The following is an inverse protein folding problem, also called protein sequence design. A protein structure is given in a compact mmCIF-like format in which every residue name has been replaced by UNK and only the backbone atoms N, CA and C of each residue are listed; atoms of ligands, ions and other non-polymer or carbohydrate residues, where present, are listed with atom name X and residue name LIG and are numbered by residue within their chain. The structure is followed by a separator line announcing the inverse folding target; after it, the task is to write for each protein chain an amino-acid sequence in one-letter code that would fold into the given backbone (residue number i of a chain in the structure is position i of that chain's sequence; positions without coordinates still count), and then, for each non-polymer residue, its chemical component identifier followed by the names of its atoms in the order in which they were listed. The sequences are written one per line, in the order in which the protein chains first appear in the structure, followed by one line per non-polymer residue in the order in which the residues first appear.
data_IF_420287636422
#
_entry.id   IF_420287636422
#
_cell.length_a   1.000
_cell.length_b   1.000
_cell.length_c   1.000
_cell.angle_alpha   90.00
_cell.angle_beta   90.00
_cell.angle_gamma   90.00
#
_symmetry.space_group_name_H-M   'P 1'
#
loop_
_entity.id
_entity.type
_entity.pdbx_description
1 polymer ?
#
# COMPACT_ATOMS: atom_id res chain seq x y z
N UNK A 1 64.92 60.10 7.34
CA UNK A 1 63.91 60.14 6.42
C UNK A 1 63.51 58.65 6.22
N UNK A 2 62.46 57.80 6.67
CA UNK A 2 62.00 56.89 6.53
C UNK A 2 61.10 56.77 5.36
N UNK A 3 60.99 55.95 4.69
CA UNK A 3 60.14 55.56 3.22
C UNK A 3 59.09 54.58 4.27
N UNK A 4 57.81 54.89 3.74
CA UNK A 4 56.64 54.24 4.53
C UNK A 4 55.81 54.35 2.58
N UNK A 5 56.13 52.79 2.14
CA UNK A 5 54.80 52.71 1.04
C UNK A 5 53.86 51.86 1.84
N UNK A 6 52.62 52.32 1.01
CA UNK A 6 51.59 51.65 2.06
C UNK A 6 50.92 51.09 0.93
N UNK A 7 51.34 49.66 0.62
CA UNK A 7 50.18 48.90 -0.02
C UNK A 7 49.11 48.44 0.19
N UNK A 8 48.25 48.85 -0.34
CA UNK A 8 46.67 48.55 0.02
C UNK A 8 46.25 47.15 -0.85
N UNK A 9 46.47 45.87 0.00
CA UNK A 9 45.95 44.67 -0.65
C UNK A 9 44.58 44.80 -0.52
N UNK A 10 43.91 44.27 -1.20
CA UNK A 10 42.19 44.37 -1.72
C UNK A 10 42.45 42.50 -1.54
N UNK A 11 41.92 42.50 -0.58
CA UNK A 11 41.39 41.08 -0.07
C UNK A 11 40.26 40.88 -1.25
N UNK A 12 40.16 39.94 -2.00
CA UNK A 12 39.35 39.47 -3.32
C UNK A 12 38.50 38.47 -2.30
N UNK A 13 37.34 38.62 -1.55
CA UNK A 13 36.77 37.03 -0.74
C UNK A 13 35.60 36.74 -2.21
N UNK A 14 36.04 35.46 -3.17
CA UNK A 14 35.42 35.18 -4.24
C UNK A 14 34.65 34.05 -3.21
N UNK A 15 33.27 34.71 -3.43
CA UNK A 15 32.15 33.73 -2.55
C UNK A 15 32.00 32.77 -3.68
N UNK A 16 32.55 31.55 -3.54
CA UNK A 16 31.88 30.21 -4.35
C UNK A 16 30.76 29.83 -4.09
N UNK A 17 29.51 30.75 -4.83
CA UNK A 17 28.19 30.43 -5.05
C UNK A 17 28.94 28.79 -5.71
N UNK A 18 28.93 27.96 -5.05
CA UNK A 18 28.95 26.41 -5.79
C UNK A 18 27.17 26.40 -6.25
N UNK A 19 27.15 26.54 -7.96
CA UNK A 19 26.09 25.76 -8.30
C UNK A 19 25.87 24.19 -8.01
N UNK A 20 24.84 23.92 -7.13
CA UNK A 20 24.98 22.33 -6.86
C UNK A 20 23.94 22.19 -7.79
N UNK A 21 24.84 21.18 -8.80
CA UNK A 21 24.36 20.55 -9.65
C UNK A 21 23.23 19.63 -9.11
N UNK A 22 21.85 20.27 -9.71
CA UNK A 22 20.86 19.31 -9.65
C UNK A 22 20.94 17.81 -9.69
N UNK A 23 21.04 16.78 -8.79
CA UNK A 23 20.99 15.24 -8.60
C UNK A 23 19.81 15.04 -9.32
N UNK A 24 19.93 13.85 -10.09
CA UNK A 24 18.84 12.58 -10.85
C UNK A 24 19.05 11.45 -9.85
N UNK A 25 18.10 11.46 -9.01
CA UNK A 25 17.84 10.42 -7.91
C UNK A 25 16.66 9.78 -8.57
N UNK A 26 16.85 8.14 -7.97
CA UNK A 26 15.79 7.26 -8.51
C UNK A 26 15.52 6.06 -7.17
N UNK A 27 14.58 6.05 -7.27
CA UNK A 27 13.55 5.10 -5.73
C UNK A 27 12.54 4.43 -6.65
N UNK A 28 12.31 3.35 -6.22
CA UNK A 28 12.02 2.03 -6.35
C UNK A 28 10.93 1.98 -4.67
N UNK A 29 10.05 1.91 -5.00
CA UNK A 29 9.00 1.67 -4.39
C UNK A 29 8.36 0.43 -4.40
N UNK A 30 8.18 -0.38 -3.80
CA UNK A 30 7.75 -2.07 -3.74
C UNK A 30 6.24 -1.69 -3.28
N UNK A 31 5.20 -1.82 -3.80
CA UNK A 31 3.86 -1.78 -3.01
C UNK A 31 3.21 -2.86 -3.26
N UNK A 32 1.96 -2.57 -2.83
CA UNK A 32 0.83 -3.62 -2.79
C UNK A 32 0.15 -3.70 -4.24
N UNK A 33 -0.94 -4.51 -4.67
CA UNK A 33 -2.04 -4.27 -5.69
C UNK A 33 -2.44 -3.20 -6.54
N UNK A 34 -3.50 -2.53 -5.38
CA UNK A 34 -4.14 -1.61 -5.59
C UNK A 34 -3.82 -0.18 -5.62
N UNK A 35 -2.76 0.06 -5.30
CA UNK A 35 -2.26 1.24 -5.38
C UNK A 35 -1.53 2.13 -6.51
N UNK A 36 -1.66 1.78 -7.37
CA UNK A 36 -1.23 1.90 -8.67
C UNK A 36 -1.45 3.31 -9.31
N UNK A 37 -2.68 3.94 -8.81
CA UNK A 37 -3.14 5.28 -9.87
C UNK A 37 -3.23 5.84 -8.63
N UNK A 38 -2.94 5.53 -7.43
CA UNK A 38 -2.52 5.99 -6.41
C UNK A 38 -0.89 6.68 -5.96
N UNK A 39 0.10 5.58 -6.68
CA UNK A 39 1.33 6.08 -6.82
C UNK A 39 1.75 6.75 -7.94
N UNK A 40 1.01 6.79 -8.70
CA UNK A 40 1.24 7.48 -10.13
C UNK A 40 1.21 8.94 -9.73
N UNK A 41 -0.28 9.20 -9.52
CA UNK A 41 -0.32 11.25 -9.02
C UNK A 41 0.55 11.23 -8.19
N UNK A 42 1.12 10.60 -7.18
CA UNK A 42 1.62 10.49 -5.64
C UNK A 42 2.86 11.17 -6.17
N UNK A 43 3.61 9.94 -7.19
CA UNK A 43 5.19 10.22 -7.13
C UNK A 43 5.44 11.36 -8.43
N UNK A 44 4.28 12.38 -9.02
CA UNK A 44 4.56 13.18 -9.70
C UNK A 44 4.49 14.54 -8.73
N UNK A 45 3.62 14.16 -7.48
CA UNK A 45 3.22 15.41 -6.77
C UNK A 45 4.99 15.46 -5.97
N UNK A 46 5.33 14.10 -5.64
CA UNK A 46 6.45 14.52 -4.72
C UNK A 46 7.64 14.69 -5.60
N UNK A 47 8.03 14.15 -6.49
CA UNK A 47 8.49 14.36 -7.67
C UNK A 47 8.42 16.27 -7.96
N UNK A 48 7.83 17.04 -7.94
CA UNK A 48 7.74 18.42 -8.16
C UNK A 48 7.80 19.28 -7.08
N UNK A 49 7.47 18.78 -6.01
CA UNK A 49 7.61 19.25 -3.99
C UNK A 49 9.13 19.21 -4.09
N UNK A 50 10.01 17.98 -4.55
CA UNK A 50 11.08 17.71 -4.02
C UNK A 50 11.92 18.47 -4.81
N UNK A 51 11.94 18.56 -6.43
CA UNK A 51 12.72 19.55 -7.20
C UNK A 51 12.38 21.09 -6.45
N UNK A 52 11.12 21.35 -7.00
CA UNK A 52 11.10 22.70 -5.80
C UNK A 52 11.72 23.01 -4.24
N UNK A 53 12.13 22.16 -3.88
CA UNK A 53 12.24 21.85 -2.09
C UNK A 53 14.26 22.13 -2.55
N UNK A 54 15.28 21.42 -3.02
CA UNK A 54 16.20 20.77 -3.33
C UNK A 54 16.82 20.81 -5.01
N UNK A 55 16.19 21.55 -5.88
CA UNK A 55 16.60 21.36 -7.61
C UNK A 55 17.02 20.00 -7.86
N UNK A 56 16.89 19.25 -7.17
CA UNK A 56 16.93 17.73 -7.70
C UNK A 56 15.90 17.06 -8.54
N UNK A 57 16.27 16.23 -9.53
CA UNK A 57 15.33 15.19 -9.99
C UNK A 57 14.92 14.23 -8.96
N UNK A 58 14.25 13.75 -8.78
CA UNK A 58 13.58 12.43 -8.51
C UNK A 58 12.93 11.33 -9.61
N UNK A 59 12.81 10.53 -9.67
CA UNK A 59 12.09 9.04 -10.73
C UNK A 59 11.90 8.29 -9.75
N UNK A 60 10.40 7.72 -9.59
CA UNK A 60 9.78 6.88 -8.84
C UNK A 60 9.40 5.84 -9.46
N UNK A 61 10.15 4.62 -9.69
CA UNK A 61 9.68 3.78 -10.05
C UNK A 61 8.61 2.73 -9.18
N UNK A 62 7.66 1.92 -9.77
CA UNK A 62 7.08 1.44 -9.06
C UNK A 62 7.08 -0.10 -9.23
N UNK A 63 6.48 -0.93 -8.27
CA UNK A 63 6.18 -2.36 -8.39
C UNK A 63 5.02 -2.63 -7.60
N UNK A 64 4.39 -3.44 -8.58
CA UNK A 64 2.72 -3.82 -7.75
C UNK A 64 2.39 -5.29 -8.04
N UNK A 65 2.00 -5.62 -6.85
CA UNK A 65 1.43 -7.23 -6.50
C UNK A 65 0.70 -7.34 -5.30
N UNK A 66 0.80 -8.73 -4.80
CA UNK A 66 0.42 -9.64 -3.91
C UNK A 66 1.18 -8.98 -2.80
N UNK A 67 0.63 -8.59 -1.82
CA UNK A 67 1.63 -7.71 -0.81
C UNK A 67 2.82 -8.45 -0.22
N UNK A 68 2.37 -9.97 0.50
CA UNK A 68 3.71 -10.78 0.63
C UNK A 68 4.02 -11.25 -0.62
N UNK A 69 4.04 -11.42 -1.89
CA UNK A 69 4.48 -11.61 -2.71
C UNK A 69 5.73 -10.43 -2.99
N UNK A 70 5.57 -9.78 -2.63
CA UNK A 70 6.03 -8.28 -2.98
C UNK A 70 6.95 -8.37 -1.74
N UNK A 71 6.85 -9.13 -0.55
CA UNK A 71 7.36 -8.71 0.40
C UNK A 71 8.49 -9.61 0.22
N UNK A 72 8.26 -11.10 -0.61
CA UNK A 72 9.46 -11.64 -0.50
C UNK A 72 10.31 -11.44 -1.63
N UNK A 73 9.50 -10.24 -2.77
CA UNK A 73 10.23 -10.12 -3.82
C UNK A 73 11.67 -9.18 -3.31
N UNK A 74 11.21 -8.34 -2.05
CA UNK A 74 12.35 -7.79 -1.19
C UNK A 74 13.41 -8.61 -0.69
N UNK A 75 12.75 -9.34 0.00
CA UNK A 75 13.71 -10.33 1.02
C UNK A 75 14.44 -10.97 0.06
N UNK A 76 14.51 -11.39 -1.10
CA UNK A 76 15.06 -12.23 -2.49
C UNK A 76 15.60 -11.87 -2.77
N UNK A 77 16.08 -10.36 -3.06
CA UNK A 77 17.12 -8.94 -3.34
C UNK A 77 16.41 -8.15 -4.02
N UNK A 78 15.16 -7.87 -4.44
CA UNK A 78 14.60 -6.90 -5.31
C UNK A 78 14.90 -5.39 -4.22
N UNK A 79 15.89 -4.42 -4.93
CA UNK A 79 16.25 -3.45 -4.07
C UNK A 79 15.16 -2.15 -4.02
N UNK A 80 14.71 -2.55 -3.31
CA UNK A 80 13.49 -1.31 -2.84
C UNK A 80 14.16 -0.54 -2.27
N UNK A 81 13.72 0.91 -2.42
CA UNK A 81 14.19 2.16 -1.42
C UNK A 81 13.03 1.94 -0.12
N UNK A 82 12.06 1.96 -0.64
CA UNK A 82 10.77 1.79 0.34
C UNK A 82 9.52 0.62 0.10
N UNK A 83 9.18 0.46 1.04
CA UNK A 83 8.26 -0.40 1.05
C UNK A 83 7.00 0.27 1.80
N UNK A 84 5.63 -0.03 0.58
CA UNK A 84 4.33 0.63 1.16
C UNK A 84 3.53 -0.95 1.00
N UNK A 85 3.12 -1.77 1.54
CA UNK A 85 2.63 -2.80 1.96
C UNK A 85 1.32 -2.77 2.25
N UNK A 86 0.51 -3.70 2.58
CA UNK A 86 -0.77 -3.70 2.50
C UNK A 86 -1.35 -4.29 4.14
N UNK A 87 -0.21 -4.79 5.02
CA UNK A 87 -0.39 -5.21 6.31
C UNK A 87 1.12 -4.95 7.06
N UNK A 88 1.13 -4.86 8.23
CA UNK A 88 2.73 -4.35 9.00
C UNK A 88 3.64 -5.81 9.28
N UNK A 89 2.26 -7.26 9.19
CA UNK A 89 3.47 -8.42 9.37
C UNK A 89 4.26 -8.90 7.98
N UNK A 90 3.73 -8.48 6.67
CA UNK A 90 4.50 -7.98 5.21
C UNK A 90 5.76 -7.26 5.80
N UNK A 91 6.15 -5.96 5.95
CA UNK A 91 7.29 -5.65 6.68
C UNK A 91 7.99 -6.22 7.63
N UNK A 92 7.58 -6.29 8.96
CA UNK A 92 7.62 -7.56 9.62
C UNK A 92 8.75 -8.92 9.25
N UNK A 93 8.03 -9.48 8.10
CA UNK A 93 8.97 -10.55 7.21
C UNK A 93 10.56 -9.84 6.71
N UNK A 94 10.33 -8.54 6.24
CA UNK A 94 11.21 -7.84 5.67
C UNK A 94 12.44 -7.40 6.91
N UNK A 95 11.89 -7.23 8.15
CA UNK A 95 12.37 -6.34 8.85
C UNK A 95 13.49 -8.05 9.76
N UNK A 96 12.62 -9.48 9.88
CA UNK A 96 13.41 -10.68 10.14
C UNK A 96 14.52 -10.70 9.18
N UNK A 97 14.55 -10.42 8.17
CA UNK A 97 16.07 -10.69 7.46
C UNK A 97 17.05 -9.31 7.63
N UNK A 98 16.46 -8.47 8.46
CA UNK A 98 17.77 -7.34 8.84
C UNK A 98 17.82 -6.59 7.53
N UNK A 99 16.84 -6.60 6.67
CA UNK A 99 16.76 -5.35 5.49
C UNK A 99 16.32 -4.00 6.31
N UNK A 100 15.16 -4.45 6.98
CA UNK A 100 14.71 -2.78 8.12
C UNK A 100 14.92 -3.14 9.61
N UNK A 101 15.19 -2.63 10.37
CA UNK A 101 14.93 -2.59 11.84
C UNK A 101 13.95 -3.20 12.18
N UNK A 102 13.84 -4.06 13.48
CA UNK A 102 12.47 -4.84 13.89
C UNK A 102 11.30 -3.56 14.78
N UNK A 103 11.99 -2.05 14.70
CA UNK A 103 10.93 -1.31 15.57
C UNK A 103 10.69 0.13 14.33
N UNK A 104 10.75 -0.60 13.63
CA UNK A 104 10.63 0.42 11.91
C UNK A 104 9.01 0.86 12.25
N UNK A 105 7.94 0.10 12.91
CA UNK A 105 6.72 0.75 12.84
C UNK A 105 6.77 1.59 13.64
N UNK A 106 7.39 2.52 14.58
CA UNK A 106 7.43 3.43 15.46
C UNK A 106 8.46 4.46 14.58
N UNK A 107 8.68 4.33 13.65
CA UNK A 107 9.10 5.58 12.84
C UNK A 107 8.53 6.73 12.26
N UNK A 108 7.22 6.28 12.04
CA UNK A 108 6.50 7.34 11.66
C UNK A 108 4.94 7.25 11.90
N UNK A 109 4.17 8.21 12.13
CA UNK A 109 3.08 8.32 13.10
C UNK A 109 1.74 7.32 12.47
N UNK A 110 0.79 6.85 13.20
CA UNK A 110 -0.10 5.53 12.97
C UNK A 110 0.13 4.32 12.72
N UNK A 111 1.08 4.01 13.31
CA UNK A 111 1.49 2.62 13.30
C UNK A 111 2.19 2.80 11.69
N UNK A 112 3.00 3.80 11.34
CA UNK A 112 3.17 4.04 10.26
C UNK A 112 2.30 3.76 8.91
N UNK A 113 1.05 4.14 9.42
CA UNK A 113 0.26 3.89 8.10
C UNK A 113 -0.31 5.23 7.51
N UNK A 114 -0.33 5.91 6.55
CA UNK A 114 -0.81 7.41 6.57
C UNK A 114 -2.38 7.57 5.83
N UNK A 115 -2.70 6.83 5.75
CA UNK A 115 -4.18 6.43 5.52
C UNK A 115 -4.33 4.92 5.48
N UNK A 116 -6.32 4.19 5.74
CA UNK A 116 -6.97 3.32 6.30
C UNK A 116 -7.75 3.27 4.92
N UNK A 117 -8.13 1.87 5.46
CA UNK A 117 -8.97 0.95 4.32
C UNK A 117 -10.18 0.23 5.30
N UNK A 118 -10.77 -0.35 4.80
CA UNK A 118 -11.76 -1.28 5.04
C UNK A 118 -12.00 -2.25 4.19
N UNK A 119 -12.86 -3.66 4.53
CA UNK A 119 -13.31 -4.76 3.79
C UNK A 119 -14.87 -4.35 3.46
N UNK A 120 -15.36 -4.37 2.21
CA UNK A 120 -16.68 -4.05 1.93
C UNK A 120 -16.96 -5.22 1.07
N UNK A 121 -18.25 -5.37 0.52
CA UNK A 121 -18.87 -6.21 -0.76
C UNK A 121 -18.94 -5.44 -1.86
N UNK A 122 -18.52 -5.84 -3.05
CA UNK A 122 -19.01 -5.41 -4.23
C UNK A 122 -19.80 -6.17 -5.27
N UNK A 123 -20.72 -5.95 -5.52
CA UNK A 123 -22.19 -6.93 -5.76
C UNK A 123 -22.43 -6.24 -7.50
N UNK A 124 -23.08 -7.28 -8.10
CA UNK A 124 -24.07 -6.68 -9.34
C UNK A 124 -25.02 -5.74 -9.09
N UNK A 125 -25.12 -4.66 -10.15
CA UNK A 125 -26.49 -3.99 -10.01
C UNK A 125 -27.60 -4.52 -9.77
N UNK A 126 -28.31 -4.02 -8.73
CA UNK A 126 -29.62 -4.26 -8.26
C UNK A 126 -29.07 -5.90 -7.37
N UNK A 127 -28.37 -6.05 -6.82
CA UNK A 127 -27.88 -7.04 -5.94
C UNK A 127 -28.87 -8.58 -5.90
N UNK A 128 -28.67 -8.75 -7.37
CA UNK A 128 -29.82 -10.06 -7.32
C UNK A 128 -29.53 -10.84 -6.44
N UNK A 129 -28.49 -11.48 -5.82
CA UNK A 129 -28.37 -12.36 -4.61
C UNK A 129 -28.93 -11.97 -3.51
N UNK A 130 -29.30 -10.58 -3.18
CA UNK A 130 -29.70 -10.54 -1.97
C UNK A 130 -28.77 -10.34 -0.78
N UNK A 131 -27.60 -9.54 -1.18
CA UNK A 131 -26.24 -10.09 -0.49
C UNK A 131 -26.55 -8.45 0.37
N UNK A 132 -26.31 -8.56 2.21
CA UNK A 132 -26.36 -7.89 2.70
C UNK A 132 -25.41 -8.45 3.83
N UNK A 133 -24.81 -9.33 4.18
CA UNK A 133 -23.91 -9.27 5.38
C UNK A 133 -23.45 -10.54 5.03
N UNK A 134 -22.41 -11.04 6.04
CA UNK A 134 -20.91 -12.06 5.97
C UNK A 134 -22.05 -12.94 5.73
N UNK A 135 -23.31 -13.31 6.52
CA UNK A 135 -24.42 -14.26 6.98
C UNK A 135 -24.44 -14.72 5.45
N UNK A 136 -24.81 -13.80 4.43
CA UNK A 136 -25.24 -14.27 3.20
C UNK A 136 -24.47 -15.20 2.41
N UNK A 137 -22.93 -14.40 2.67
CA UNK A 137 -21.91 -15.35 1.56
C UNK A 137 -22.22 -16.79 1.84
N UNK A 138 -22.35 -17.25 2.67
CA UNK A 138 -22.74 -19.22 2.92
C UNK A 138 -23.41 -19.84 2.38
N UNK A 139 -24.60 -18.86 1.91
CA UNK A 139 -25.70 -19.62 0.78
C UNK A 139 -24.88 -20.43 -0.35
N UNK A 140 -25.64 -21.10 -0.80
CA UNK A 140 -24.82 -22.30 -1.47
C UNK A 140 -25.41 -21.86 -3.30
N UNK A 141 -26.17 -21.13 -3.50
CA UNK A 141 -26.17 -20.45 -4.97
C UNK A 141 -25.23 -18.77 -4.62
N UNK A 142 -24.69 -18.62 -4.08
CA UNK A 142 -23.46 -17.31 -3.80
C UNK A 142 -21.96 -18.04 -4.24
N UNK A 143 -21.55 -17.11 -5.26
CA UNK A 143 -20.62 -17.50 -5.48
C UNK A 143 -19.43 -15.96 -5.02
N UNK A 144 -18.46 -16.27 -4.67
CA UNK A 144 -17.49 -15.34 -4.17
C UNK A 144 -16.21 -15.39 -4.93
N UNK A 145 -15.94 -13.94 -5.11
CA UNK A 145 -14.41 -13.80 -5.79
C UNK A 145 -13.54 -12.94 -4.78
N UNK A 146 -12.15 -13.55 -3.94
CA UNK A 146 -11.84 -13.11 -3.23
C UNK A 146 -9.90 -13.49 -3.48
N UNK A 147 -9.06 -12.52 -3.29
CA UNK A 147 -7.55 -12.92 -3.70
C UNK A 147 -6.93 -14.36 -2.78
N UNK A 148 -5.84 -14.58 -3.29
CA UNK A 148 -5.54 -15.78 -2.48
C UNK A 148 -4.76 -15.22 -0.80
N UNK A 149 -5.09 -15.73 0.00
CA UNK A 149 -4.33 -15.36 1.34
C UNK A 149 -2.75 -15.68 1.47
N UNK A 150 -2.51 -16.18 0.90
CA UNK A 150 -0.54 -16.80 0.78
C UNK A 150 -0.02 -15.88 -0.38
N UNK A 151 -0.26 -14.86 -1.06
CA UNK A 151 0.27 -13.82 -1.59
C UNK A 151 -0.18 -12.61 -1.62
N UNK A 152 -1.69 -12.26 -1.13
CA UNK A 152 -2.42 -10.76 -1.12
C UNK A 152 -2.12 -10.91 0.36
N UNK A 153 -2.06 -9.23 0.75
CA UNK A 153 -2.59 -8.77 2.36
C UNK A 153 -4.09 -8.60 2.12
N UNK A 154 -4.49 -8.00 1.22
CA UNK A 154 -6.43 -7.89 0.69
C UNK A 154 -7.07 -9.29 1.30
N UNK A 155 -6.69 -10.12 0.73
CA UNK A 155 -6.91 -11.49 1.53
C UNK A 155 -6.61 -11.65 2.39
N UNK A 156 -6.09 -11.69 3.16
CA UNK A 156 -6.15 -11.62 4.58
C UNK A 156 -6.61 -10.96 5.44
N UNK A 157 -6.42 -9.61 5.15
CA UNK A 157 -8.12 -8.67 5.70
C UNK A 157 -9.41 -9.45 5.57
N UNK A 158 -9.56 -9.84 4.34
CA UNK A 158 -11.34 -10.68 3.86
C UNK A 158 -11.02 -11.41 4.78
N UNK A 159 -10.27 -12.47 5.22
CA UNK A 159 -10.26 -13.67 6.19
C UNK A 159 -10.77 -13.34 7.39
N UNK A 160 -9.72 -12.18 7.86
CA UNK A 160 -9.75 -11.38 9.47
C UNK A 160 -11.02 -11.45 9.54
N UNK A 161 -12.00 -9.90 8.53
CA UNK A 161 -13.17 -9.71 8.68
C UNK A 161 -14.04 -10.60 8.96
N UNK A 162 -14.23 -11.77 7.88
CA UNK A 162 -14.73 -12.57 8.32
C UNK A 162 -15.35 -13.57 9.27
N UNK A 163 -13.60 -14.04 9.92
CA UNK A 163 -13.51 -14.66 11.27
C UNK A 163 -14.04 -13.66 12.29
N UNK A 164 -13.67 -11.95 12.32
CA UNK A 164 -13.67 -11.53 13.37
C UNK A 164 -15.40 -11.43 13.26
N UNK A 165 -16.32 -11.53 11.96
CA UNK A 165 -17.94 -11.35 12.04
C UNK A 165 -18.38 -12.63 12.83
N UNK A 166 -17.54 -13.91 12.65
CA UNK A 166 -17.99 -15.23 13.42
C UNK A 166 -17.54 -14.78 14.76
N UNK A 167 -16.50 -14.39 15.25
CA UNK A 167 -16.53 -13.99 16.72
C UNK A 167 -17.26 -13.88 17.61
N UNK A 168 -17.70 -12.23 17.09
CA UNK A 168 -18.73 -11.67 17.70
C UNK A 168 -20.51 -11.84 16.91
N UNK A 169 -20.33 -13.24 16.83
CA UNK A 169 -22.23 -14.36 16.59
C UNK A 169 -22.39 -13.93 17.90
N UNK A 170 -23.59 -14.74 18.48
CA UNK A 170 -23.79 -15.29 19.49
C UNK A 170 -23.68 -16.45 19.63
N UNK A 171 -22.82 -16.74 20.89
CA UNK A 171 -22.34 -17.70 21.29
C UNK A 171 -20.87 -18.24 20.35
N UNK A 172 -20.37 -17.00 20.26
CA UNK A 172 -18.87 -17.17 18.84
C UNK A 172 -17.90 -17.77 19.40
N UNK A 173 -17.12 -18.69 18.49
CA UNK A 173 -15.98 -19.01 19.43
C UNK A 173 -15.19 -19.21 18.11
N UNK A 174 -13.72 -19.51 18.22
CA UNK A 174 -12.74 -19.90 16.96
C UNK A 174 -12.84 -21.02 16.34
N UNK A 175 -13.47 -22.26 16.85
CA UNK A 175 -14.12 -23.45 16.24
C UNK A 175 -15.10 -22.80 15.33
N UNK A 176 -16.22 -21.66 15.73
CA UNK A 176 -17.06 -21.53 14.88
C UNK A 176 -16.84 -20.54 13.77
N UNK A 177 -15.43 -19.57 13.88
CA UNK A 177 -14.69 -18.62 13.46
C UNK A 177 -14.51 -19.99 12.21
N UNK A 178 -13.60 -20.71 12.15
CA UNK A 178 -13.12 -21.54 11.55
C UNK A 178 -13.95 -22.16 10.51
N UNK A 179 -15.18 -22.80 10.95
CA UNK A 179 -16.22 -23.12 10.15
C UNK A 179 -16.74 -22.67 9.19
N UNK A 180 -17.37 -21.19 9.63
CA UNK A 180 -17.56 -20.14 9.09
C UNK A 180 -16.83 -19.48 8.08
N UNK A 181 -15.70 -19.54 8.60
CA UNK A 181 -14.29 -18.93 7.25
C UNK A 181 -14.15 -20.01 6.13
N UNK A 182 -14.23 -21.21 6.53
CA UNK A 182 -14.77 -22.57 5.61
C UNK A 182 -16.09 -22.61 5.31
N UNK A 183 -17.28 -22.27 5.58
CA UNK A 183 -18.58 -22.08 4.58
C UNK A 183 -18.10 -21.15 3.55
N UNK A 184 -17.32 -19.69 4.21
CA UNK A 184 -17.06 -18.52 2.72
C UNK A 184 -15.97 -19.56 1.68
N UNK A 185 -15.19 -19.67 2.29
CA UNK A 185 -13.94 -20.79 1.37
C UNK A 185 -14.69 -21.61 0.42
N UNK A 186 -15.95 -22.26 0.61
CA UNK A 186 -16.32 -23.30 -0.36
C UNK A 186 -17.28 -22.52 -1.04
N UNK A 187 -17.38 -21.54 -1.16
CA UNK A 187 -18.33 -20.80 -2.19
C UNK A 187 -17.05 -19.65 -2.87
N UNK A 188 -16.01 -19.99 -2.62
CA UNK A 188 -15.17 -19.27 -3.48
C UNK A 188 -14.87 -19.72 -4.90
N UNK A 189 -14.76 -18.77 -5.89
CA UNK A 189 -14.94 -19.78 -7.51
C UNK A 189 -13.11 -19.62 -7.69
N UNK A 190 -12.62 -18.30 -7.28
CA UNK A 190 -11.13 -17.78 -7.44
C UNK A 190 -10.20 -17.45 -6.74
N UNK A 191 -9.00 -17.79 -6.19
CA UNK A 191 -8.21 -17.23 -5.58
C UNK A 191 -6.69 -16.13 -6.15
N UNK A 192 -7.17 -15.40 -7.26
CA UNK A 192 -6.20 -14.70 -7.34
C UNK A 192 -5.04 -14.25 -6.94
N UNK A 193 -3.69 -14.48 -7.49
CA UNK A 193 -2.67 -13.58 -6.49
C UNK A 193 -2.80 -12.64 -5.73
N UNK A 194 -3.29 -11.63 -6.25
CA UNK A 194 -3.58 -9.95 -6.03
C UNK A 194 -5.08 -9.49 -6.41
N UNK A 195 -5.00 -8.25 -5.28
CA UNK A 195 -6.73 -7.95 -5.02
C UNK A 195 -7.18 -6.88 -6.39
N UNK A 196 -6.02 -6.44 -7.26
CA UNK A 196 -6.52 -5.77 -8.85
C UNK A 196 -6.92 -6.73 -9.50
N UNK A 197 -6.23 -8.43 -9.00
CA UNK A 197 -6.46 -9.58 -10.54
C UNK A 197 -7.70 -10.09 -9.49
N UNK A 198 -8.30 -9.87 -8.70
CA UNK A 198 -10.00 -10.16 -7.68
C UNK A 198 -10.73 -9.33 -8.99
N UNK A 199 -10.56 -7.92 -8.62
CA UNK A 199 -10.91 -7.29 -9.08
C UNK A 199 -11.60 -7.38 -10.35
N UNK A 200 -10.44 -7.57 -11.37
CA UNK A 200 -10.31 -7.99 -12.81
C UNK A 200 -11.01 -8.96 -13.04
N UNK A 201 -11.09 -9.72 -12.10
CA UNK A 201 -11.90 -11.57 -12.43
C UNK A 201 -13.46 -10.73 -12.30
N UNK A 202 -13.88 -10.19 -11.35
CA UNK A 202 -15.49 -9.86 -11.20
C UNK A 202 -15.99 -8.93 -12.17
N UNK A 203 -14.87 -7.90 -12.41
CA UNK A 203 -15.76 -6.84 -13.12
C UNK A 203 -15.55 -6.91 -14.53
N UNK A 204 -14.38 -7.50 -14.98
CA UNK A 204 -14.18 -7.78 -16.50
C UNK A 204 -14.46 -8.98 -17.16
N UNK A 205 -14.31 -9.96 -16.34
CA UNK A 205 -14.45 -11.59 -16.53
C UNK A 205 -15.81 -11.97 -16.13
N UNK A 206 -16.62 -11.08 -15.54
CA UNK A 206 -17.95 -11.64 -14.98
C UNK A 206 -17.88 -12.61 -14.30
N UNK A 207 -17.06 -12.71 -13.69
CA UNK A 207 -17.44 -13.92 -12.64
C UNK A 207 -17.28 -13.92 -11.16
N UNK A 208 -18.40 -14.74 -10.25
CA UNK A 208 -18.52 -14.33 -9.32
C UNK A 208 -20.07 -13.78 -9.33
N UNK A 209 -20.54 -13.71 -7.76
CA UNK A 209 -21.41 -12.61 -7.61
C UNK A 209 -21.53 -11.66 -6.37
N UNK A 210 -20.34 -11.85 -5.71
CA UNK A 210 -19.64 -10.94 -5.13
C UNK A 210 -17.94 -11.01 -5.16
N UNK A 211 -17.68 -9.58 -4.99
CA UNK A 211 -15.89 -9.67 -4.45
C UNK A 211 -16.05 -9.08 -3.20
N UNK A 212 -14.73 -10.00 -2.47
CA UNK A 212 -14.53 -9.17 -0.97
C UNK A 212 -13.34 -8.32 -1.67
N UNK A 213 -13.59 -7.31 -1.78
CA UNK A 213 -12.89 -5.85 -1.72
C UNK A 213 -12.55 -4.67 -0.91
N UNK A 214 -11.56 -4.20 -0.99
CA UNK A 214 -10.67 -3.12 -0.05
C UNK A 214 -11.95 -2.37 -0.73
N UNK A 215 -12.60 -1.44 0.22
CA UNK A 215 -13.02 -0.32 -0.21
C UNK A 215 -12.56 0.79 -1.41
N UNK A 216 -11.41 1.11 -1.49
CA UNK A 216 -10.58 2.30 -2.42
C UNK A 216 -10.83 1.42 -4.00
N UNK A 217 -10.74 -0.27 -4.37
CA UNK A 217 -10.68 -0.75 -5.15
C UNK A 217 -12.30 -0.89 -5.46
N UNK A 218 -13.61 -0.79 -4.66
CA UNK A 218 -14.76 -0.68 -4.86
C UNK A 218 -14.95 0.44 -5.63
N UNK A 219 -14.86 1.59 -4.84
CA UNK A 219 -14.77 3.10 -5.14
C UNK A 219 -14.67 3.15 -6.67
N UNK A 220 -13.19 2.80 -6.84
CA UNK A 220 -12.84 2.86 -8.49
C UNK A 220 -13.63 1.99 -9.18
N UNK A 221 -13.91 1.17 -9.07
CA UNK A 221 -14.95 0.12 -9.94
C UNK A 221 -16.24 0.84 -10.41
N UNK A 222 -16.90 1.45 -9.41
CA UNK A 222 -18.06 2.36 -8.90
C UNK A 222 -17.60 3.29 -10.70
N UNK A 223 -16.37 4.16 -10.22
CA UNK A 223 -16.05 5.33 -10.79
C UNK A 223 -15.95 4.79 -12.21
N UNK A 224 -15.02 3.92 -12.08
CA UNK A 224 -14.44 3.55 -14.03
C UNK A 224 -15.75 2.94 -14.73
N UNK A 225 -16.76 2.20 -14.27
CA UNK A 225 -17.57 1.48 -15.19
C UNK A 225 -19.18 1.70 -14.78
N UNK A 226 -19.29 2.63 -13.94
CA UNK A 226 -20.82 3.44 -13.41
C UNK A 226 -21.67 2.34 -13.15
N UNK A 227 -23.15 2.31 -13.56
CA UNK A 227 -24.06 1.60 -12.77
C UNK A 227 -24.21 0.01 -12.95
N UNK A 228 -23.19 -0.56 -13.22
CA UNK A 228 -22.86 -2.04 -12.89
C UNK A 228 -23.51 -2.69 -11.55
N UNK A 229 -22.24 -1.66 -10.96
CA UNK A 229 -22.03 -2.50 -9.47
C UNK A 229 -23.09 -2.04 -8.48
N UNK A 230 -23.07 -2.32 -7.29
CA UNK A 230 -23.28 -1.77 -6.09
C UNK A 230 -22.24 -2.15 -4.89
N UNK A 231 -21.96 -1.26 -3.80
CA UNK A 231 -21.29 -1.73 -2.87
C UNK A 231 -22.11 -1.88 -1.77
N UNK A 232 -22.07 -2.75 -0.74
CA UNK A 232 -22.95 -3.28 0.37
C UNK A 232 -21.66 -3.37 1.73
N UNK A 233 -22.03 -2.21 2.01
CA UNK A 233 -21.43 -2.17 3.68
C UNK A 233 -21.67 -3.55 4.63
N UNK A 234 -21.04 -4.17 5.01
CA UNK A 234 -21.59 -5.43 5.55
C UNK A 234 -21.63 -4.91 7.63
N UNK A 235 -22.25 -5.50 7.95
CA UNK A 235 -22.54 -5.17 9.75
C UNK A 235 -21.34 -4.94 10.54
N UNK A 236 -20.33 -5.54 10.27
CA UNK A 236 -18.90 -5.64 10.87
C UNK A 236 -18.13 -5.95 9.79
N UNK A 237 -17.03 -4.99 9.43
CA UNK A 237 -15.70 -4.82 8.94
C UNK A 237 -14.47 -4.94 9.69
N UNK A 238 -13.08 -4.45 9.44
CA UNK A 238 -12.33 -4.66 10.07
C UNK A 238 -11.45 -3.05 9.49
N UNK A 239 -10.77 -2.74 10.65
CA UNK A 239 -9.61 -1.58 9.95
C UNK A 239 -8.80 -1.95 9.69
N UNK A 240 -7.99 -1.29 8.23
CA UNK A 240 -7.40 -2.35 7.65
C UNK A 240 -6.01 -0.99 7.25
N UNK A 241 -5.08 -1.20 7.90
CA UNK A 241 -3.96 -0.14 7.97
C UNK A 241 -2.43 -0.37 7.26
N UNK A 242 -2.54 -0.25 5.97
CA UNK A 242 -1.40 -0.19 4.93
C UNK A 242 -0.31 0.08 5.24
N UNK A 243 0.67 -0.53 6.31
CA UNK A 243 2.12 0.46 6.48
C UNK A 243 3.16 1.08 5.34
N UNK A 244 3.91 1.88 5.69
CA UNK A 244 4.74 1.85 4.69
C UNK A 244 6.19 2.11 5.14
N UNK A 245 7.33 1.67 5.14
CA UNK A 245 9.12 1.60 5.51
C UNK A 245 10.29 2.22 4.27
N UNK A 246 11.07 2.56 5.15
CA UNK A 246 12.51 3.04 4.56
C UNK A 246 12.88 1.36 4.58
N UNK A 247 13.39 0.64 3.40
CA UNK A 247 14.55 -0.17 3.30
C UNK A 247 15.43 0.07 3.77
N UNK A 248 16.09 -0.09 5.06
CA UNK A 248 17.32 0.64 5.65
C UNK A 248 18.97 0.33 4.57
N UNK A 249 19.19 -1.23 4.50
CA UNK A 249 20.22 -1.94 4.02
C UNK A 249 20.33 -1.36 2.29
N UNK A 250 19.00 -1.17 2.04
CA UNK A 250 19.45 -0.66 0.14
C UNK A 250 19.07 0.97 0.24
N UNK A 251 18.67 1.97 1.07
CA UNK A 251 18.85 2.87 1.10
C UNK A 251 20.43 3.42 0.89
N UNK A 252 20.92 3.21 2.27
CA UNK A 252 21.96 2.84 2.83
C UNK A 252 23.67 2.47 1.50
N UNK A 253 23.08 1.80 1.30
CA UNK A 253 23.84 1.02 -0.37
C UNK A 253 23.86 1.92 -0.97
N UNK A 254 22.99 2.92 -1.93
CA UNK A 254 22.24 3.65 -3.12
C UNK A 254 22.62 5.02 -2.15
N UNK A 255 22.94 5.29 -1.10
CA UNK A 255 23.12 6.73 -0.45
C UNK A 255 21.53 7.61 -0.84
N UNK A 256 20.30 7.16 -1.06
CA UNK A 256 19.01 7.19 -1.20
C UNK A 256 17.99 7.90 -0.12
N UNK A 257 18.52 7.54 0.94
CA UNK A 257 17.80 7.64 2.51
C UNK A 257 17.09 9.30 2.60
N UNK A 258 17.76 10.17 2.36
CA UNK A 258 17.58 11.52 2.21
C UNK A 258 16.41 11.59 1.88
N UNK A 259 15.91 10.92 0.65
CA UNK A 259 14.95 11.13 -0.65
C UNK A 259 14.08 10.10 -0.29
N UNK A 260 14.87 9.28 0.28
CA UNK A 260 13.17 7.82 0.83
C UNK A 260 12.88 8.41 1.47
N UNK A 261 13.20 8.98 2.75
CA UNK A 261 12.67 9.26 3.98
C UNK A 261 11.80 10.41 3.46
N UNK A 262 12.03 10.93 3.00
CA UNK A 262 10.57 12.60 2.61
C UNK A 262 10.27 11.58 1.88
N UNK A 263 9.95 10.99 1.01
CA UNK A 263 9.05 10.27 0.35
C UNK A 263 7.90 9.62 0.84
N UNK A 264 8.41 9.04 2.38
CA UNK A 264 7.37 8.63 2.97
C UNK A 264 6.22 9.27 4.08
N UNK A 265 7.78 10.29 4.75
CA UNK A 265 7.16 11.87 5.17
C UNK A 265 6.28 12.33 4.55
N UNK A 266 5.91 12.49 3.28
CA UNK A 266 5.06 13.36 2.65
C UNK A 266 3.78 12.59 2.34
N UNK A 267 3.89 11.36 2.61
CA UNK A 267 2.34 10.75 2.51
C UNK A 267 1.45 11.26 3.81
N UNK A 268 2.17 11.97 4.79
CA UNK A 268 1.44 12.44 5.83
C UNK A 268 1.13 14.25 5.44
N UNK A 269 1.41 14.69 4.27
CA UNK A 269 1.63 15.92 4.18
C UNK A 269 0.41 16.62 3.69
N UNK A 270 -0.49 17.72 3.57
CA UNK A 270 -1.55 18.10 3.67
C UNK A 270 -2.29 17.60 1.83
N UNK A 271 -1.17 17.53 1.25
CA UNK A 271 -1.01 17.33 -0.54
C UNK A 271 -0.97 15.20 -0.63
N UNK A 272 -0.60 14.76 -0.08
CA UNK A 272 -0.40 13.25 0.53
C UNK A 272 -1.83 12.62 0.83
#
# INVERSE_FOLDING_TARGET
MKLKSIVAALLATSVLVGNALAADISLLNVSYDPTRELYQEYNAAFAKYWKGKTGDNVTINQSHGGSGKQARGVIDGLEADVTTLALAYDIDAIADKGLIPADWQKRLPNNASPYTSTIVFLVRKGNPKGIKDWGDLVKPEVSIITPNPKTSGGARWNYLAAWAYALEQPGGTEQKAKEFVGQVFRNVKVLDSGARGSTTTFVERGIGDVLLAWENEAYLSLKELGDKFEIVTPSLSILAEPPVSVVDKTVDKRGTRKVAQAYLEYLYSPEG
#
